data_IF_530073574903
#
_entry.id   IF_530073574903
#
_cell.length_a   1.000
_cell.length_b   1.000
_cell.length_c   1.000
_cell.angle_alpha   90.00
_cell.angle_beta   90.00
_cell.angle_gamma   90.00
#
_symmetry.space_group_name_H-M   'P 1'
#
loop_
_entity.id
_entity.type
_entity.pdbx_description
1 polymer ?
#
# COMPACT_ATOMS: atom_id res chain seq x y z
N UNK A 1 -11.89 5.23 -10.79
CA UNK A 1 -12.14 4.01 -10.28
C UNK A 1 -12.56 3.15 -9.52
N UNK A 2 -12.95 3.83 -8.21
CA UNK A 2 -13.90 3.84 -7.18
C UNK A 2 -15.15 4.34 -7.51
N UNK A 3 -15.82 4.09 -8.77
CA UNK A 3 -17.23 5.04 -8.86
C UNK A 3 -18.21 3.72 -8.92
N UNK A 4 -18.09 3.21 -8.20
CA UNK A 4 -19.11 1.64 -8.55
C UNK A 4 -18.49 0.64 -8.23
N UNK A 5 -19.14 -0.32 -7.29
CA UNK A 5 -18.75 -1.95 -7.42
C UNK A 5 -18.43 -2.63 -8.25
N UNK A 6 -18.71 -2.36 -9.87
CA UNK A 6 -17.89 -3.06 -11.04
C UNK A 6 -17.04 -2.45 -11.24
N UNK A 7 -16.65 -1.34 -11.14
CA UNK A 7 -15.15 -0.63 -11.19
C UNK A 7 -14.27 -1.17 -10.04
N UNK A 8 -14.88 -1.69 -9.09
CA UNK A 8 -13.36 -2.16 -7.95
C UNK A 8 -13.66 -3.43 -8.36
N UNK A 9 -14.34 -4.08 -8.70
CA UNK A 9 -14.55 -5.65 -9.08
C UNK A 9 -13.21 -6.02 -10.02
N UNK A 10 -13.68 -5.33 -11.41
CA UNK A 10 -12.84 -5.22 -12.74
C UNK A 10 -11.41 -4.36 -12.50
N UNK A 11 -11.21 -3.78 -11.45
CA UNK A 11 -9.73 -3.03 -11.14
C UNK A 11 -9.20 -4.19 -10.21
N UNK A 12 -10.28 -4.92 -9.03
CA UNK A 12 -9.39 -5.86 -8.72
C UNK A 12 -8.82 -7.24 -9.52
N UNK A 13 -9.41 -7.30 -10.36
CA UNK A 13 -9.11 -8.32 -11.18
C UNK A 13 -7.88 -8.37 -11.89
N UNK A 14 -7.67 -7.10 -12.58
CA UNK A 14 -6.77 -6.59 -13.25
C UNK A 14 -5.48 -6.72 -11.96
N UNK A 15 -5.65 -5.61 -11.16
CA UNK A 15 -4.26 -5.63 -9.92
C UNK A 15 -4.01 -6.98 -9.76
N UNK A 16 -4.67 -7.77 -9.34
CA UNK A 16 -4.94 -9.66 -8.58
C UNK A 16 -4.02 -10.04 -9.77
N UNK A 17 -4.21 -10.10 -10.62
CA UNK A 17 -3.26 -10.71 -12.33
C UNK A 17 -2.25 -10.10 -12.23
N UNK A 18 -2.25 -8.99 -12.08
CA UNK A 18 -0.41 -8.01 -12.36
C UNK A 18 0.26 -8.55 -11.38
N UNK A 19 -0.42 -8.76 -10.04
CA UNK A 19 0.31 -9.23 -8.19
C UNK A 19 0.90 -10.26 -8.60
N UNK A 20 -0.01 -11.24 -9.38
CA UNK A 20 0.23 -12.73 -9.30
C UNK A 20 1.61 -12.52 -10.84
N UNK A 21 1.59 -12.08 -11.38
CA UNK A 21 2.37 -12.16 -12.43
C UNK A 21 4.04 -11.63 -11.77
N UNK A 22 3.72 -10.51 -10.56
CA UNK A 22 4.81 -10.03 -10.44
C UNK A 22 5.78 -11.07 -9.23
N UNK A 23 4.45 -11.61 -8.30
CA UNK A 23 5.24 -12.71 -7.70
C UNK A 23 5.57 -13.87 -8.25
N UNK A 24 4.89 -14.05 -9.36
CA UNK A 24 6.10 -15.45 -9.95
C UNK A 24 7.04 -15.30 -10.94
N UNK A 25 7.13 -13.93 -11.12
CA UNK A 25 8.60 -13.52 -11.40
C UNK A 25 9.75 -13.23 -10.64
N UNK A 26 9.46 -13.11 -9.63
CA UNK A 26 10.62 -12.82 -8.12
C UNK A 26 10.57 -13.78 -7.20
N UNK A 27 9.71 -15.34 -7.56
CA UNK A 27 9.76 -16.16 -6.83
C UNK A 27 10.78 -16.78 -6.39
N UNK A 28 12.02 -16.76 -6.64
CA UNK A 28 13.42 -16.95 -6.99
C UNK A 28 14.53 -16.25 -5.75
N UNK A 29 13.59 -14.68 -5.71
CA UNK A 29 14.30 -13.37 -5.65
C UNK A 29 13.38 -12.67 -3.95
N UNK A 30 13.57 -13.82 -2.67
CA UNK A 30 13.08 -13.63 -1.65
C UNK A 30 12.94 -12.15 -1.05
N UNK A 31 14.18 -10.99 -1.67
CA UNK A 31 14.15 -9.68 -1.33
C UNK A 31 12.82 -8.85 -2.45
N UNK A 32 12.75 -9.08 -3.43
CA UNK A 32 11.27 -8.76 -3.93
C UNK A 32 10.27 -9.15 -3.51
N UNK A 33 9.37 -10.01 -2.93
CA UNK A 33 8.68 -11.28 -2.39
C UNK A 33 7.35 -10.07 -1.97
N UNK A 34 8.11 -9.16 -1.15
CA UNK A 34 7.24 -8.12 0.19
C UNK A 34 6.67 -7.19 -0.59
N UNK A 35 7.33 -6.42 -1.81
CA UNK A 35 7.23 -5.85 -2.90
C UNK A 35 5.52 -6.15 -4.12
N UNK A 36 6.63 -7.26 -4.06
CA UNK A 36 5.42 -8.27 -5.04
C UNK A 36 4.16 -8.34 -4.52
N UNK A 37 4.03 -8.55 -3.53
CA UNK A 37 2.79 -8.49 -2.54
C UNK A 37 1.82 -6.98 -2.76
N UNK A 38 2.38 -6.33 -2.60
CA UNK A 38 1.44 -4.80 -2.94
C UNK A 38 0.39 -4.87 -3.27
N UNK A 39 0.66 -5.75 -4.81
CA UNK A 39 -0.46 -5.31 -5.70
C UNK A 39 -1.53 -6.57 -5.48
N UNK A 40 -1.01 -7.88 -4.75
CA UNK A 40 -2.28 -8.66 -4.25
C UNK A 40 -3.12 -8.02 -3.15
N UNK A 41 -2.39 -7.08 -2.79
CA UNK A 41 -2.74 -6.46 -1.13
C UNK A 41 -3.81 -5.65 -1.64
N UNK A 42 -3.55 -4.80 -2.64
CA UNK A 42 -4.24 -3.66 -3.00
C UNK A 42 -5.42 -4.05 -3.85
N UNK A 43 -5.34 -5.24 -4.75
CA UNK A 43 -6.35 -6.29 -5.61
C UNK A 43 -7.43 -6.98 -4.78
N UNK A 44 -7.06 -7.30 -3.42
CA UNK A 44 -7.91 -7.68 -2.30
C UNK A 44 -8.77 -6.79 -2.04
N UNK A 45 -7.70 -5.63 -1.61
CA UNK A 45 -9.04 -4.35 -0.87
C UNK A 45 -10.11 -3.71 -2.10
N UNK A 46 -9.93 -3.86 -3.50
CA UNK A 46 -10.55 -3.52 -4.25
C UNK A 46 -11.68 -4.38 -4.36
N UNK A 47 -11.45 -5.70 -3.90
CA UNK A 47 -12.57 -6.73 -3.80
C UNK A 47 -13.84 -6.41 -2.64
N UNK A 48 -12.80 -5.92 -1.75
CA UNK A 48 -13.35 -5.31 0.25
C UNK A 48 -14.32 -4.46 -0.23
N UNK A 49 -13.90 -3.28 -1.03
CA UNK A 49 -14.57 -1.91 -1.27
C UNK A 49 -15.84 -2.51 -2.22
N UNK A 50 -15.81 -3.45 -3.34
CA UNK A 50 -16.82 -3.46 -4.10
C UNK A 50 -18.26 -4.45 -2.93
N UNK A 51 -17.75 -4.84 -1.77
CA UNK A 51 -18.74 -5.47 -0.70
C UNK A 51 -18.86 -4.55 0.03
N UNK A 52 -18.18 -3.37 0.34
CA UNK A 52 -18.91 -2.12 0.77
C UNK A 52 -19.95 -0.96 -0.07
N UNK A 53 -19.72 -1.23 -1.41
CA UNK A 53 -20.84 -0.86 -2.24
C UNK A 53 -21.85 -1.23 -2.59
N UNK A 54 -21.57 -2.36 -2.30
CA UNK A 54 -23.22 -3.61 -2.70
C UNK A 54 -23.60 -3.51 -1.25
N UNK A 55 -23.07 -3.39 0.24
CA UNK A 55 -24.04 -3.36 1.22
C UNK A 55 -24.70 -2.29 1.21
N UNK A 56 -24.22 -1.19 0.83
CA UNK A 56 -24.52 0.70 1.15
C UNK A 56 -25.82 0.73 0.36
N UNK A 57 -25.58 -0.06 -1.31
CA UNK A 57 -26.63 -0.19 -1.84
C UNK A 57 -27.95 -1.51 -1.76
N UNK A 58 -28.21 -1.87 -0.76
CA UNK A 58 -28.64 -2.91 -0.07
C UNK A 58 -28.71 -4.12 -0.42
N UNK A 59 -27.67 -5.20 -1.34
CA UNK A 59 -27.82 -6.11 -2.30
C UNK A 59 -26.64 -7.06 -1.13
N UNK A 60 -26.17 -6.79 -0.02
CA UNK A 60 -25.35 -7.84 0.75
C UNK A 60 -26.09 -7.02 2.20
N UNK A 61 -26.11 -8.50 2.91
CA UNK A 61 -26.89 -8.27 4.05
C UNK A 61 -25.46 -7.40 5.41
N UNK A 62 -26.14 -7.09 6.12
CA UNK A 62 -25.45 -6.08 7.52
C UNK A 62 -24.12 -6.48 7.80
N UNK A 63 -24.21 -8.40 8.51
CA UNK A 63 -23.20 -8.54 8.85
C UNK A 63 -21.51 -8.18 8.00
N UNK A 64 -22.02 -8.89 6.77
CA UNK A 64 -20.98 -8.96 5.75
C UNK A 64 -20.58 -7.63 5.39
N UNK A 65 -21.61 -6.27 5.47
CA UNK A 65 -21.52 -5.22 5.08
C UNK A 65 -20.02 -5.09 6.04
N UNK A 66 -20.42 -4.69 7.26
CA UNK A 66 -19.64 -4.63 8.34
C UNK A 66 -18.18 -5.30 8.69
N UNK A 67 -18.30 -6.34 8.42
CA UNK A 67 -16.55 -7.26 8.46
C UNK A 67 -16.23 -6.31 7.43
N UNK A 68 -16.39 -6.29 6.23
CA UNK A 68 -15.79 -5.86 4.80
C UNK A 68 -15.24 -4.06 4.86
N UNK A 69 -16.20 -3.51 6.13
CA UNK A 69 -16.13 -1.80 6.42
C UNK A 69 -14.59 -2.29 6.83
N UNK A 70 -14.85 -2.98 8.36
CA UNK A 70 -13.47 -3.07 8.97
C UNK A 70 -12.17 -3.56 8.27
N UNK A 71 -12.84 -5.01 7.81
CA UNK A 71 -11.21 -5.06 6.49
C UNK A 71 -10.84 -3.94 5.77
N UNK A 72 -11.76 -3.28 5.38
CA UNK A 72 -11.32 -2.50 4.62
C UNK A 72 -10.25 -1.55 5.16
N UNK A 73 -11.04 -0.89 6.08
CA UNK A 73 -10.35 0.27 6.90
C UNK A 73 -8.52 -0.54 7.54
N UNK A 74 -9.03 -1.60 8.17
CA UNK A 74 -7.54 -2.55 8.88
C UNK A 74 -6.25 -2.35 7.69
N UNK A 75 -7.02 -2.96 6.82
CA UNK A 75 -5.61 -3.28 5.60
C UNK A 75 -5.19 -1.13 5.40
N UNK A 76 -6.17 -0.23 5.02
CA UNK A 76 -5.87 0.85 4.62
C UNK A 76 -4.87 1.40 5.93
N UNK A 77 -5.91 1.59 6.82
CA UNK A 77 -4.97 2.35 8.15
C UNK A 77 -4.19 1.48 8.62
N UNK A 78 -4.12 0.34 8.87
CA UNK A 78 -3.19 -0.57 9.80
C UNK A 78 -1.70 -1.45 9.26
N UNK A 79 -2.50 -1.81 7.67
CA UNK A 79 -1.65 -2.72 7.37
C UNK A 79 -0.92 -2.21 6.41
N UNK A 80 -1.18 -1.18 5.51
CA UNK A 80 -0.24 -0.24 4.63
C UNK A 80 0.48 0.54 5.10
N UNK A 81 0.51 1.34 6.22
CA UNK A 81 1.46 2.18 6.93
C UNK A 81 2.89 1.25 7.29
N UNK A 82 2.78 0.12 7.81
CA UNK A 82 3.43 -0.95 8.21
C UNK A 82 4.41 -1.82 7.16
N UNK A 83 3.32 -2.47 6.31
CA UNK A 83 3.86 -3.48 5.37
C UNK A 83 4.89 -2.64 4.41
N UNK A 84 4.36 -1.53 3.38
CA UNK A 84 5.38 -0.75 2.80
C UNK A 84 6.17 -0.45 3.46
N UNK A 85 6.76 0.36 4.15
CA UNK A 85 8.15 0.61 4.77
C UNK A 85 9.02 -0.75 4.96
N UNK A 86 8.50 -1.54 5.35
CA UNK A 86 9.14 -3.22 5.52
C UNK A 86 9.22 -4.05 3.79
N UNK A 87 8.38 -3.62 2.77
CA UNK A 87 8.57 -4.18 1.96
C UNK A 87 9.91 -4.00 1.33
N UNK A 88 9.94 -2.08 1.03
CA UNK A 88 11.59 -1.55 0.76
C UNK A 88 12.36 -1.92 1.53
N UNK A 89 12.37 -2.00 3.29
CA UNK A 89 13.17 -2.37 4.16
C UNK A 89 13.85 -3.90 3.34
N UNK A 90 13.13 -4.47 3.24
CA UNK A 90 13.52 -6.28 2.46
C UNK A 90 14.21 -6.18 1.41
N UNK A 91 13.91 -5.13 0.42
CA UNK A 91 14.46 -4.79 -0.96
C UNK A 91 15.66 -4.55 -0.63
N UNK A 92 16.25 -3.58 0.70
CA UNK A 92 17.62 -2.89 0.12
C UNK A 92 18.87 -3.94 0.39
N UNK A 93 19.74 -3.48 -0.28
CA UNK A 93 20.94 -4.29 0.27
C UNK A 93 21.89 -4.27 1.39
N UNK A 94 21.82 -3.33 1.73
CA UNK A 94 22.82 -2.78 2.84
C UNK A 94 22.02 -2.74 4.24
N UNK A 95 22.74 -3.48 5.32
CA UNK A 95 22.41 -3.46 6.53
C UNK A 95 22.35 -1.50 7.13
N UNK A 96 23.10 -0.68 6.35
CA UNK A 96 22.60 0.82 6.69
C UNK A 96 21.59 1.40 6.50
N UNK A 97 21.45 1.01 4.92
CA UNK A 97 19.97 1.80 4.27
C UNK A 97 18.72 0.84 4.99
N UNK A 98 18.87 -0.42 5.53
CA UNK A 98 17.62 -0.92 6.35
C UNK A 98 17.53 -0.20 8.06
N UNK A 99 18.76 -0.03 8.24
CA UNK A 99 18.78 1.02 9.62
C UNK A 99 18.05 2.36 9.01
N UNK A 100 18.06 2.87 8.36
CA UNK A 100 17.97 4.55 8.45
C UNK A 100 16.48 4.41 7.70
N UNK A 101 15.79 3.41 7.17
CA UNK A 101 14.47 3.16 6.87
C UNK A 101 13.40 2.64 8.11
N UNK A 102 14.70 1.66 9.13
CA UNK A 102 13.55 1.40 10.10
C UNK A 102 12.81 2.43 10.84
N UNK A 103 13.16 3.70 11.23
CA UNK A 103 12.28 4.74 11.87
C UNK A 103 11.12 5.47 10.95
N UNK A 104 10.72 4.93 9.44
CA UNK A 104 9.56 5.07 9.03
C UNK A 104 8.30 3.80 9.64
N UNK A 105 9.21 2.62 9.39
CA UNK A 105 8.12 1.34 10.15
C UNK A 105 7.90 1.14 11.51
N UNK A 106 8.69 2.16 11.96
CA UNK A 106 8.21 2.40 13.74
C UNK A 106 6.94 3.36 13.87
N UNK A 107 7.17 4.64 12.75
CA UNK A 107 6.26 6.06 12.64
C UNK A 107 5.22 5.22 11.99
N UNK A 108 4.87 4.06 11.13
CA UNK A 108 4.14 3.41 10.65
C UNK A 108 3.49 2.97 11.34
N UNK A 109 4.01 1.97 11.96
CA UNK A 109 3.45 1.26 13.19
C UNK A 109 2.40 2.01 14.39
N UNK A 110 3.34 2.88 14.79
CA UNK A 110 2.40 4.07 15.62
C UNK A 110 0.96 4.73 14.63
N UNK A 111 1.58 5.04 14.07
CA UNK A 111 0.19 5.31 13.54
C UNK A 111 -0.35 4.19 12.85
N UNK A 112 -0.34 2.93 12.88
CA UNK A 112 -1.54 2.00 12.44
C UNK A 112 -2.04 1.65 14.12
N UNK A 113 -1.41 1.58 14.92
CA UNK A 113 -2.32 1.23 16.21
C UNK A 113 -2.70 2.22 16.82
N UNK A 114 -2.13 4.05 16.83
CA UNK A 114 -3.41 4.84 16.50
C UNK A 114 -4.70 5.02 15.98
N UNK A 115 -4.42 4.93 14.64
CA UNK A 115 -5.80 4.85 13.99
C UNK A 115 -6.62 3.41 14.48
N UNK A 116 -5.89 2.07 14.25
CA UNK A 116 -6.65 1.04 14.89
C UNK A 116 -7.50 1.72 16.56
N UNK A 117 -7.25 2.10 17.35
CA UNK A 117 -7.50 2.70 18.40
C UNK A 117 -8.46 3.25 18.44
N UNK A 118 -8.70 4.65 17.55
CA UNK A 118 -9.38 5.62 17.28
C UNK A 118 -10.70 4.51 16.20
N UNK A 119 -10.53 3.74 15.71
CA UNK A 119 -11.99 2.67 15.19
C UNK A 119 -12.26 2.15 16.54
N UNK A 120 -11.28 1.43 17.13
CA UNK A 120 -12.42 0.73 18.13
C UNK A 120 -13.35 1.18 19.25
N UNK A 121 -12.60 2.87 19.54
CA UNK A 121 -13.14 3.21 20.61
C UNK A 121 -14.08 4.90 19.91
N UNK A 122 -14.04 5.03 18.50
CA UNK A 122 -14.86 5.91 18.12
C UNK A 122 -15.99 5.53 16.88
N UNK A 123 -16.75 6.41 17.05
CA UNK A 123 -17.70 5.92 15.65
C UNK A 123 -16.86 5.56 14.57
N UNK A 124 -16.87 4.38 13.67
CA UNK A 124 -16.63 4.20 11.85
C UNK A 124 -17.95 4.30 11.35
N UNK A 125 -17.81 5.24 10.34
CA UNK A 125 -18.90 5.67 9.47
C UNK A 125 -18.50 5.45 8.19
N UNK A 126 -18.99 5.15 7.08
CA UNK A 126 -19.24 5.31 5.86
C UNK A 126 -20.32 5.59 4.83
N UNK A 127 -20.46 6.54 4.00
CA UNK A 127 -21.59 7.05 3.47
C UNK A 127 -21.42 7.03 1.71
N UNK A 128 -22.04 6.92 1.36
CA UNK A 128 -22.29 6.81 -0.44
C UNK A 128 -22.49 8.32 -0.55
N UNK A 129 -21.28 8.97 -1.35
CA UNK A 129 -21.53 10.00 -1.94
C UNK A 129 -21.44 9.37 -3.53
N UNK A 130 -21.62 10.97 -4.45
CA UNK A 130 -22.26 10.81 -5.79
C UNK A 130 -21.20 10.11 -6.54
N UNK A 131 -19.64 10.27 -6.25
CA UNK A 131 -18.82 9.46 -7.48
C UNK A 131 -17.64 8.59 -5.96
N UNK A 132 -17.97 8.56 -5.11
CA UNK A 132 -16.92 7.73 -4.14
C UNK A 132 -17.70 7.21 -2.51
N UNK A 133 -17.15 6.23 -1.66
CA UNK A 133 -17.41 6.24 -0.22
C UNK A 133 -16.56 7.27 0.27
N UNK A 134 -17.35 7.98 1.22
CA UNK A 134 -16.66 8.90 2.41
C UNK A 134 -16.60 7.93 3.60
N UNK A 135 -15.68 7.89 4.25
CA UNK A 135 -15.01 6.49 5.13
C UNK A 135 -14.38 8.46 6.14
N UNK A 136 -15.49 7.78 7.56
CA UNK A 136 -15.51 8.82 8.80
C UNK A 136 -14.94 7.91 9.62
N UNK A 137 -13.51 8.29 10.49
CA UNK A 137 -13.21 8.01 11.83
C UNK A 137 -13.04 9.39 12.28
N UNK A 138 -13.32 9.01 13.74
CA UNK A 138 -12.77 10.69 14.90
C UNK A 138 -11.46 10.51 14.72
N UNK A 139 -10.51 11.29 14.61
CA UNK A 139 -9.06 11.19 14.77
C UNK A 139 -8.73 12.73 15.78
N UNK A 140 -8.05 12.84 16.92
CA UNK A 140 -7.52 14.17 16.53
C UNK A 140 -6.53 14.28 16.58
N UNK A 141 -6.17 15.42 16.01
CA UNK A 141 -4.97 15.74 14.86
C UNK A 141 -5.15 15.12 13.90
N UNK A 142 -6.23 14.91 12.94
CA UNK A 142 -6.39 14.22 11.84
C UNK A 142 -5.16 14.69 10.83
N UNK A 143 -4.93 16.10 10.56
CA UNK A 143 -3.51 16.50 9.69
C UNK A 143 -2.48 15.89 9.91
N UNK A 144 -2.18 16.05 11.31
CA UNK A 144 -0.65 15.07 11.47
C UNK A 144 -0.75 13.68 11.75
N UNK A 145 -1.89 13.27 11.79
CA UNK A 145 -2.06 11.39 11.52
C UNK A 145 -1.36 11.23 9.63
N UNK A 146 -2.33 12.43 9.27
CA UNK A 146 -2.07 12.05 7.86
C UNK A 146 -0.80 12.25 7.22
N UNK A 147 0.03 13.32 7.53
CA UNK A 147 1.01 13.93 7.34
C UNK A 147 2.26 12.58 7.91
N UNK A 148 2.08 12.14 9.11
CA UNK A 148 3.04 11.33 9.83
C UNK A 148 2.81 9.66 8.51
N UNK A 149 1.83 9.61 8.34
CA UNK A 149 1.20 8.17 7.49
C UNK A 149 1.98 8.45 5.63
N UNK A 150 1.84 9.69 5.59
CA UNK A 150 2.63 10.30 4.13
C UNK A 150 3.63 9.43 4.63
N UNK A 151 4.66 10.25 5.19
CA UNK A 151 5.89 10.39 6.15
C UNK A 151 6.17 8.75 6.07
N UNK A 152 5.94 8.19 6.63
CA UNK A 152 5.87 6.68 6.85
C UNK A 152 5.85 5.85 5.81
N UNK A 153 5.25 5.64 4.69
CA UNK A 153 4.91 5.35 3.03
C UNK A 153 5.97 5.89 2.39
N UNK A 154 5.80 6.94 2.06
CA UNK A 154 7.00 7.56 0.97
C UNK A 154 7.94 7.83 1.80
N UNK A 155 8.20 7.61 2.87
CA UNK A 155 9.95 8.11 2.92
C UNK A 155 10.65 7.05 2.68
N UNK A 156 10.29 5.58 2.74
CA UNK A 156 11.26 4.53 2.58
C UNK A 156 11.70 4.50 0.68
N UNK A 157 10.36 5.03 -0.10
CA UNK A 157 10.41 4.90 -1.14
C UNK A 157 11.73 5.89 -1.51
N UNK A 158 11.48 6.83 -1.13
CA UNK A 158 12.20 7.80 -1.83
C UNK A 158 13.70 7.89 -0.91
N UNK A 159 14.32 7.23 -0.20
CA UNK A 159 15.61 6.70 0.66
C UNK A 159 16.22 5.29 -0.22
N UNK A 160 14.71 4.54 -0.75
CA UNK A 160 15.28 3.62 -1.45
C UNK A 160 16.78 2.97 -2.88
N UNK A 161 17.67 2.77 -2.11
CA UNK A 161 18.97 2.63 -3.37
C UNK A 161 18.50 1.91 -4.60
N UNK A 162 17.34 1.71 -5.15
CA UNK A 162 16.77 1.39 -6.21
C UNK A 162 16.36 2.76 -6.57
N UNK A 163 17.16 2.92 -7.45
CA UNK A 163 16.27 4.75 -8.81
C UNK A 163 14.83 4.80 -8.67
N UNK A 164 14.79 3.42 -9.44
CA UNK A 164 13.40 2.88 -10.06
C UNK A 164 12.23 3.18 -8.84
N UNK A 165 12.55 2.51 -7.57
CA UNK A 165 11.69 2.71 -6.08
C UNK A 165 11.92 3.89 -6.06
N UNK A 166 13.21 5.15 -5.86
CA UNK A 166 12.84 6.08 -5.33
C UNK A 166 12.33 7.27 -6.44
N UNK A 167 11.66 7.42 -8.21
CA UNK A 167 11.39 8.07 -8.88
C UNK A 167 10.07 7.15 -8.67
N UNK A 168 9.47 6.58 -8.04
CA UNK A 168 7.99 5.83 -8.06
C UNK A 168 7.96 6.47 -6.59
N UNK A 169 8.59 6.57 -6.10
CA UNK A 169 8.37 7.30 -4.47
C UNK A 169 7.97 9.13 -4.53
N UNK A 170 8.68 9.50 -5.47
CA UNK A 170 8.95 11.29 -6.01
C UNK A 170 6.87 11.40 -6.47
N UNK A 171 6.99 10.08 -7.73
CA UNK A 171 5.46 10.35 -8.43
C UNK A 171 3.95 10.04 -7.57
N UNK A 172 4.46 8.81 -6.66
CA UNK A 172 3.36 8.60 -5.23
C UNK A 172 3.15 9.67 -4.60
N UNK A 173 4.83 10.55 -4.07
CA UNK A 173 4.45 11.65 -2.97
C UNK A 173 3.41 12.47 -4.00
N UNK A 174 3.58 13.27 -5.12
CA UNK A 174 3.04 13.94 -6.08
C UNK A 174 1.29 13.93 -6.24
N UNK A 175 1.45 12.54 -6.39
CA UNK A 175 0.00 11.53 -6.80
C UNK A 175 -0.54 12.10 -4.94
N UNK A 176 0.02 11.60 -4.06
CA UNK A 176 -0.85 12.13 -2.74
C UNK A 176 -1.37 13.54 -2.34
N UNK A 177 -0.38 13.99 -3.26
CA UNK A 177 -0.57 15.46 -3.06
C UNK A 177 -1.60 16.12 -3.61
N UNK A 178 -1.59 15.82 -4.81
CA UNK A 178 -2.82 16.07 -5.56
C UNK A 178 -4.27 15.51 -5.48
N UNK A 179 -4.37 14.50 -4.90
CA UNK A 179 -5.65 13.70 -4.93
C UNK A 179 -5.83 13.98 -3.15
N UNK A 180 -5.20 14.66 -2.10
CA UNK A 180 -5.46 14.92 -0.98
C UNK A 180 -6.35 16.56 -1.30
N UNK A 181 -5.37 17.21 -2.61
CA UNK A 181 -5.72 18.71 -2.66
C UNK A 181 -7.34 18.33 -3.78
N UNK A 182 -7.68 17.60 -4.41
CA UNK A 182 -8.64 17.16 -5.19
C UNK A 182 -9.97 16.93 -4.80
N UNK A 183 -9.62 15.64 -3.47
CA UNK A 183 -11.19 15.43 -3.11
C UNK A 183 -10.27 15.23 -1.67
N UNK A 184 -10.93 15.67 -0.55
CA UNK A 184 -10.09 15.31 1.14
C UNK A 184 -11.55 14.56 1.45
N UNK A 185 -12.80 13.83 1.08
CA UNK A 185 -13.72 13.33 1.61
C UNK A 185 -13.48 12.15 0.39
N UNK A 186 -13.41 12.33 -0.94
CA UNK A 186 -13.04 10.65 -1.37
C UNK A 186 -11.47 10.75 -1.46
N UNK A 187 -10.73 11.25 -0.72
CA UNK A 187 -9.68 10.45 -0.81
C UNK A 187 -8.94 9.39 -0.79
N UNK A 188 -9.95 8.10 -0.42
CA UNK A 188 -9.12 6.86 -0.28
C UNK A 188 -9.71 6.13 -0.95
N UNK A 189 -11.33 6.70 -1.95
CA UNK A 189 -11.51 6.15 -3.21
C UNK A 189 -10.71 6.47 -4.58
N UNK A 190 -10.69 7.27 -4.36
CA UNK A 190 -9.64 7.85 -5.67
C UNK A 190 -8.30 7.47 -5.10
N UNK A 191 -7.96 6.84 -4.31
CA UNK A 191 -7.10 6.32 -4.50
C UNK A 191 -6.57 4.56 -4.93
N UNK A 192 -7.83 4.52 -4.48
CA UNK A 192 -7.89 3.00 -5.59
C UNK A 192 -7.41 3.16 -7.36
N UNK A 193 -7.50 4.08 -8.12
CA UNK A 193 -7.60 4.41 -9.66
C UNK A 193 -6.12 4.39 -9.36
N UNK A 194 -5.59 5.19 -8.17
CA UNK A 194 -3.44 4.96 -8.20
C UNK A 194 -3.11 3.48 -7.66
N UNK A 195 -3.87 2.73 -6.98
CA UNK A 195 -3.38 1.86 -6.30
C UNK A 195 -2.91 1.14 -8.08
N UNK A 196 -4.01 0.82 -8.95
CA UNK A 196 -3.97 0.02 -10.00
C UNK A 196 -2.92 0.88 -11.21
N UNK A 197 -2.49 1.74 -11.07
CA UNK A 197 -1.24 2.54 -11.60
C UNK A 197 -0.02 1.74 -11.06
N UNK A 198 0.18 2.30 -9.86
CA UNK A 198 1.26 1.96 -8.31
C UNK A 198 1.24 0.28 -8.69
N UNK A 199 0.59 -0.38 -8.96
CA UNK A 199 0.47 -1.80 -9.05
C UNK A 199 1.33 -2.52 -9.85
N UNK A 200 1.03 -1.91 -11.71
CA UNK A 200 1.73 -1.60 -12.89
C UNK A 200 3.53 -1.11 -12.66
N UNK A 201 3.60 -0.07 -12.00
CA UNK A 201 4.67 0.20 -11.87
C UNK A 201 5.97 -0.72 -10.70
N UNK A 202 5.32 -1.38 -9.79
CA UNK A 202 5.64 -2.45 -9.10
C UNK A 202 6.00 -3.81 -9.99
N UNK A 203 5.27 -4.23 -10.69
CA UNK A 203 5.62 -5.16 -11.19
C UNK A 203 6.39 -5.22 -12.74
N UNK A 204 6.60 -3.98 -13.19
CA UNK A 204 7.77 -3.69 -14.12
C UNK A 204 8.85 -3.55 -12.87
N UNK A 205 8.98 -2.94 -12.17
CA UNK A 205 9.93 -3.43 -11.09
C UNK A 205 10.83 -4.52 -11.03
N UNK A 206 9.47 -5.36 -10.61
CA UNK A 206 10.14 -6.67 -10.13
C UNK A 206 10.41 -8.16 -11.59
N UNK A 207 9.85 -7.38 -12.26
CA UNK A 207 10.33 -7.99 -14.00
C UNK A 207 11.52 -7.43 -14.53
N UNK A 208 12.14 -6.81 -14.50
CA UNK A 208 12.84 -5.44 -15.47
C UNK A 208 14.19 -4.98 -13.99
N UNK A 209 13.99 -5.20 -12.99
CA UNK A 209 14.83 -4.67 -12.15
C UNK A 209 16.21 -5.72 -11.97
N UNK A 210 17.25 -5.27 -12.04
CA UNK A 210 18.59 -6.14 -11.42
C UNK A 210 18.46 -6.18 -10.10
N UNK A 211 19.44 -7.49 -10.00
CA UNK A 211 20.13 -7.15 -8.40
C UNK A 211 21.15 -5.98 -8.26
N UNK A 212 20.75 -5.35 -6.77
CA UNK A 212 21.48 -4.16 -6.67
C UNK A 212 23.12 -4.58 -6.80
N UNK A 213 24.01 -3.90 -7.26
CA UNK A 213 25.60 -3.71 -7.54
C UNK A 213 26.28 -4.46 -6.17
N UNK A 214 25.74 -3.98 -4.95
CA UNK A 214 26.53 -4.02 -3.97
C UNK A 214 26.20 -5.80 -3.14
N UNK A 215 25.24 -6.48 -3.50
CA UNK A 215 24.84 -7.43 -3.09
C UNK A 215 24.97 -8.45 -4.20
N UNK A 216 25.51 -8.65 -5.52
CA UNK A 216 26.33 -9.10 -6.73
C UNK A 216 27.76 -9.55 -6.32
N UNK A 217 28.56 -8.21 -5.42
CA UNK A 217 29.48 -8.53 -4.70
C UNK A 217 29.40 -9.34 -3.73
N UNK A 218 28.78 -9.36 -2.74
CA UNK A 218 28.56 -9.69 -1.57
C UNK A 218 28.59 -11.17 -1.61
N UNK A 219 27.83 -11.89 -2.35
CA UNK A 219 27.70 -13.45 -3.57
C UNK A 219 28.83 -13.84 -3.84
N UNK A 220 29.49 -12.85 -4.39
CA UNK A 220 30.65 -13.30 -5.37
C UNK A 220 31.92 -14.17 -4.01
N UNK A 221 31.94 -12.85 -3.03
CA UNK A 221 33.04 -13.43 -2.02
C UNK A 221 32.48 -14.34 -1.32
N UNK A 222 31.56 -14.81 -1.22
CA UNK A 222 30.98 -15.63 -0.54
C UNK A 222 31.33 -17.28 -1.08
N UNK A 223 31.50 -17.22 -2.46
CA UNK A 223 31.99 -18.20 -3.29
C UNK A 223 32.93 -18.87 -4.15
N UNK A 224 33.88 -17.50 -3.42
CA UNK A 224 35.51 -18.07 -3.44
C UNK A 224 36.51 -18.42 -2.19
N UNK A 225 36.41 -19.70 -1.89
CA UNK A 225 37.13 -19.98 -0.91
C UNK A 225 38.65 -19.56 -1.08
N UNK A 226 38.85 -19.04 0.22
CA UNK A 226 40.07 -18.65 0.13
C UNK A 226 40.94 -20.40 0.72
N UNK A 227 41.86 -20.02 -0.30
CA UNK A 227 42.73 -20.86 -0.62
C UNK A 227 43.93 -20.81 0.94
#
# INVERSE_FOLDING_TARGET
MCFSPQADIVGGVVICAIGVDAVRHVRQRREFLALAWIPLLLGAHQFIEALVWLWLQGHVPRGIGHVALWAYLLIAFVVLPVFVPLAVIALEPTRRSKWMMAPFASVGAVIGVSLLAAMVRGPVSVRLAPYHLSYGIRVPDGFLIVTLYVVAVCGPLLLSGYRSVAVFGIVNLVAVIIIARLTISGFASVWCGWAALSSGAIALHCRFAKPHPQRARSGADELTPTA
#
